data_IF_828251926499
#
_entry.id   IF_828251926499
#
_cell.length_a   1.000
_cell.length_b   1.000
_cell.length_c   1.000
_cell.angle_alpha   90.00
_cell.angle_beta   90.00
_cell.angle_gamma   90.00
#
_symmetry.space_group_name_H-M   'P 1'
#
loop_
_entity.id
_entity.type
_entity.pdbx_description
1 polymer ?
#
# COMPACT_ATOMS: atom_id res chain seq x y z
N UNK A 1 -14.27 -5.93 -6.35
CA UNK A 1 -14.71 -5.82 -7.41
C UNK A 1 -13.76 -6.05 -8.56
N UNK A 2 -12.86 -7.32 -8.51
CA UNK A 2 -12.04 -7.78 -9.47
C UNK A 2 -11.77 -9.18 -9.67
N UNK A 3 -11.53 -9.80 -10.31
CA UNK A 3 -10.48 -10.95 -10.94
C UNK A 3 -9.77 -11.98 -9.55
N UNK A 4 -9.05 -11.27 -8.79
CA UNK A 4 -8.02 -11.56 -8.09
C UNK A 4 -8.35 -12.14 -6.44
N UNK A 5 -7.89 -13.47 -6.31
CA UNK A 5 -8.47 -13.22 -4.97
C UNK A 5 -6.54 -13.62 -4.47
N UNK A 6 -6.44 -14.03 -2.64
CA UNK A 6 -5.08 -14.30 -2.34
C UNK A 6 -4.93 -15.24 -1.23
N UNK A 7 -4.74 -16.47 -1.65
CA UNK A 7 -4.92 -17.68 -0.39
C UNK A 7 -3.85 -18.04 0.19
N UNK A 8 -3.94 -18.69 1.21
CA UNK A 8 -2.55 -19.11 2.48
C UNK A 8 -2.58 -20.46 2.54
N UNK A 9 -1.17 -21.11 2.03
CA UNK A 9 -1.02 -22.28 2.36
C UNK A 9 -0.50 -22.54 3.73
N UNK A 10 -0.81 -22.92 5.03
CA UNK A 10 -0.20 -22.81 6.15
C UNK A 10 0.47 -23.96 6.66
N UNK A 11 0.55 -24.89 5.94
CA UNK A 11 1.87 -25.91 5.62
C UNK A 11 2.80 -25.57 5.36
N UNK A 12 3.27 -24.71 4.45
CA UNK A 12 4.23 -24.15 4.18
C UNK A 12 4.96 -22.91 3.65
N UNK A 13 3.64 -22.07 4.76
CA UNK A 13 3.46 -21.10 5.04
C UNK A 13 3.88 -19.73 4.15
N UNK A 14 2.98 -19.69 3.18
CA UNK A 14 2.77 -19.20 1.48
C UNK A 14 1.90 -18.48 1.40
N UNK A 15 1.87 -17.29 0.91
CA UNK A 15 0.37 -16.70 0.75
C UNK A 15 0.01 -16.30 -0.79
N UNK A 16 -0.34 -16.70 -1.90
CA UNK A 16 -0.27 -16.26 -3.21
C UNK A 16 -1.63 -15.95 -3.94
N UNK A 17 -1.39 -14.97 -4.39
CA UNK A 17 -2.39 -14.29 -5.29
C UNK A 17 -2.64 -15.25 -6.64
N UNK A 18 -3.93 -15.63 -6.85
CA UNK A 18 -4.45 -16.39 -8.23
C UNK A 18 -5.70 -15.08 -8.70
N UNK A 19 -6.10 -15.24 -10.07
CA UNK A 19 -6.45 -14.93 -10.62
C UNK A 19 -7.69 -15.67 -11.44
N UNK A 20 -9.09 -15.64 -11.35
CA UNK A 20 -10.24 -16.10 -11.66
C UNK A 20 -11.62 -15.25 -12.03
N UNK A 21 -12.76 -15.71 -12.01
CA UNK A 21 -13.90 -14.82 -12.99
C UNK A 21 -14.17 -13.68 -11.77
N UNK A 22 -14.24 -12.41 -12.29
CA UNK A 22 -15.13 -11.21 -11.44
C UNK A 22 -16.62 -11.83 -10.97
N UNK A 23 -17.01 -11.64 -9.56
CA UNK A 23 -18.38 -11.80 -9.06
C UNK A 23 -19.10 -11.06 -10.28
N UNK A 24 -20.67 -11.99 -10.38
CA UNK A 24 -21.67 -11.03 -11.18
C UNK A 24 -22.36 -9.88 -11.23
N UNK A 25 -22.46 -10.07 -9.66
CA UNK A 25 -22.69 -8.34 -8.75
C UNK A 25 -22.13 -8.36 -7.43
N UNK A 26 -21.92 -7.00 -6.78
CA UNK A 26 -21.98 -6.88 -5.43
C UNK A 26 -22.53 -5.66 -4.96
N UNK A 27 -23.18 -6.01 -3.44
CA UNK A 27 -23.75 -5.57 -3.20
C UNK A 27 -22.94 -4.58 -1.58
N UNK A 28 -22.89 -3.35 -1.78
CA UNK A 28 -22.18 -2.22 -1.25
C UNK A 28 -23.16 -1.30 -0.33
N UNK A 29 -23.22 -2.05 1.18
CA UNK A 29 -24.11 -1.12 1.87
C UNK A 29 -22.85 -0.62 2.95
N UNK A 30 -22.54 0.70 3.21
CA UNK A 30 -21.89 1.48 4.03
C UNK A 30 -22.13 1.47 5.41
N UNK A 31 -23.94 0.64 5.93
CA UNK A 31 -23.71 0.76 7.21
C UNK A 31 -23.92 -0.43 7.70
N UNK A 32 -23.26 -1.81 7.05
CA UNK A 32 -22.89 -2.92 7.41
C UNK A 32 -21.55 -2.92 7.99
N UNK A 33 -20.30 -1.84 7.32
CA UNK A 33 -19.20 -1.35 8.25
C UNK A 33 -18.85 -0.95 9.75
N UNK A 34 -20.36 -0.33 10.10
CA UNK A 34 -20.73 0.34 11.75
C UNK A 34 -20.07 -0.10 12.58
N UNK A 35 -20.08 -1.55 12.46
CA UNK A 35 -20.14 -2.52 13.30
C UNK A 35 -18.50 -2.82 13.58
N UNK A 36 -17.59 -2.88 12.74
CA UNK A 36 -16.23 -3.10 12.39
C UNK A 36 -15.66 -2.35 13.42
N UNK A 37 -14.46 -3.35 14.27
CA UNK A 37 -13.30 -2.77 14.78
C UNK A 37 -13.03 -1.78 14.70
N UNK A 38 -12.20 -0.81 15.13
CA UNK A 38 -11.88 0.69 14.37
C UNK A 38 -10.43 0.14 14.04
N UNK A 39 -9.69 -1.19 14.56
CA UNK A 39 -8.33 -1.62 13.92
C UNK A 39 -8.70 -2.41 12.72
N UNK A 40 -10.26 -2.60 12.51
CA UNK A 40 -10.16 -3.10 10.71
C UNK A 40 -10.17 -2.08 9.94
N UNK A 41 -11.12 -0.76 10.19
CA UNK A 41 -11.55 0.06 9.78
C UNK A 41 -10.15 0.76 9.20
N UNK A 42 -8.76 0.93 10.16
CA UNK A 42 -7.66 1.67 9.81
C UNK A 42 -7.17 0.76 9.44
N UNK A 43 -7.05 -0.79 9.17
CA UNK A 43 -6.51 -1.70 8.00
C UNK A 43 -6.71 -1.65 6.50
N UNK A 44 -8.27 -1.31 6.48
CA UNK A 44 -8.97 -1.24 5.21
C UNK A 44 -8.56 0.45 4.67
N UNK A 45 -8.42 1.45 4.88
CA UNK A 45 -7.74 2.69 5.11
C UNK A 45 -6.44 2.73 4.81
N UNK A 46 -5.47 2.24 4.99
CA UNK A 46 -3.88 1.70 4.80
C UNK A 46 -3.82 0.96 3.68
N UNK A 47 -5.19 -0.44 3.41
CA UNK A 47 -4.78 -1.11 2.34
C UNK A 47 -5.44 -0.44 0.74
N UNK A 48 -6.45 0.44 1.20
CA UNK A 48 -6.83 1.25 0.04
C UNK A 48 -6.14 2.17 -0.35
N UNK A 49 -5.09 2.45 0.35
CA UNK A 49 -4.09 3.79 0.27
C UNK A 49 -3.01 3.22 -0.88
N UNK A 50 -2.24 1.74 -0.17
CA UNK A 50 -1.47 1.22 -0.57
C UNK A 50 -1.99 0.89 -2.19
N UNK A 51 -2.96 -0.18 -2.10
CA UNK A 51 -3.42 -0.44 -3.65
C UNK A 51 -3.36 1.12 -4.38
N UNK A 52 -4.25 2.06 -3.97
CA UNK A 52 -3.33 3.12 -5.50
C UNK A 52 -2.00 3.32 -5.35
N UNK A 53 -1.42 3.23 -4.01
CA UNK A 53 -0.29 3.63 -4.48
C UNK A 53 0.65 2.93 -5.49
N UNK A 54 0.38 1.07 -5.55
CA UNK A 54 1.30 0.44 -6.16
C UNK A 54 0.35 0.58 -7.97
N UNK A 55 -0.44 1.27 -8.03
CA UNK A 55 -0.68 1.94 -9.28
C UNK A 55 -0.53 3.16 -10.09
N UNK A 56 -0.22 3.78 -9.07
CA UNK A 56 0.31 4.93 -9.19
C UNK A 56 1.64 5.86 -8.97
N UNK A 57 2.33 5.19 -7.64
CA UNK A 57 3.70 5.44 -7.69
C UNK A 57 4.84 4.54 -8.56
N UNK A 58 4.62 4.97 -9.48
CA UNK A 58 5.32 4.18 -10.92
C UNK A 58 5.37 5.25 -11.61
N UNK A 59 5.93 4.59 -13.14
CA UNK A 59 6.28 5.42 -14.31
C UNK A 59 5.55 7.16 -14.29
N UNK A 60 6.26 8.18 -14.62
CA UNK A 60 5.52 9.24 -14.58
C UNK A 60 5.05 9.52 -16.13
N UNK A 61 3.75 10.51 -16.30
CA UNK A 61 3.91 11.23 -17.92
C UNK A 61 2.61 10.23 -18.36
N UNK A 62 2.60 8.76 -17.65
CA UNK A 62 2.01 7.79 -18.66
C UNK A 62 0.35 7.86 -19.07
N UNK A 63 -0.71 8.65 -17.85
CA UNK A 63 -1.69 9.09 -17.78
C UNK A 63 -2.26 10.48 -16.88
N UNK A 64 -1.92 11.67 -17.77
CA UNK A 64 -2.51 12.92 -16.66
C UNK A 64 -3.63 12.61 -15.71
N UNK A 65 -4.98 11.84 -16.51
CA UNK A 65 -6.51 11.37 -16.05
C UNK A 65 -6.17 10.80 -14.92
N UNK A 66 -5.28 9.60 -14.90
CA UNK A 66 -4.99 8.71 -13.51
C UNK A 66 -4.70 9.26 -12.97
N UNK A 67 -3.67 9.54 -12.83
CA UNK A 67 -2.82 10.39 -11.72
C UNK A 67 -3.71 11.53 -11.39
N UNK A 68 -4.95 11.92 -11.55
CA UNK A 68 -5.98 12.98 -10.79
C UNK A 68 -6.50 12.09 -10.19
N UNK A 69 -7.16 10.55 -10.71
CA UNK A 69 -8.33 10.21 -10.15
C UNK A 69 -7.45 8.98 -8.86
N UNK A 70 -6.59 8.42 -9.05
CA UNK A 70 -5.32 7.84 -7.89
C UNK A 70 -4.88 9.40 -6.84
N UNK A 71 -4.36 10.53 -6.99
CA UNK A 71 -4.83 11.47 -6.50
C UNK A 71 -5.88 11.87 -5.69
N UNK A 72 -6.55 12.26 -6.29
CA UNK A 72 -8.03 12.29 -5.61
C UNK A 72 -8.61 11.17 -4.84
N UNK A 73 -8.41 9.83 -4.69
CA UNK A 73 -8.53 9.15 -3.92
C UNK A 73 -7.68 9.24 -2.63
N UNK A 74 -6.65 9.25 -3.28
CA UNK A 74 -5.64 9.33 -1.75
C UNK A 74 -5.88 10.33 -0.92
N UNK A 75 -5.71 11.75 -1.52
CA UNK A 75 -6.37 13.21 -0.63
C UNK A 75 -7.64 12.85 0.47
N UNK A 76 -8.89 12.27 -0.93
CA UNK A 76 -9.96 11.74 0.09
C UNK A 76 -9.77 10.67 1.16
N UNK A 77 -9.26 9.74 0.72
CA UNK A 77 -8.57 8.52 2.31
C UNK A 77 -8.14 9.63 3.16
N UNK A 78 -7.13 10.78 2.80
CA UNK A 78 -6.52 11.34 3.97
C UNK A 78 -6.94 11.85 4.91
N UNK A 79 -8.31 12.67 4.44
CA UNK A 79 -9.03 13.39 4.49
C UNK A 79 -9.92 12.93 5.78
N UNK A 80 -10.87 11.82 4.99
CA UNK A 80 -11.80 10.96 5.53
C UNK A 80 -11.53 10.28 6.77
N UNK A 81 -10.37 9.57 6.99
CA UNK A 81 -9.88 8.86 7.70
C UNK A 81 -9.97 9.58 9.21
N UNK A 82 -9.52 10.78 9.88
CA UNK A 82 -9.41 10.78 10.54
C UNK A 82 -10.93 11.53 11.26
N UNK A 83 -11.95 11.38 10.63
CA UNK A 83 -13.58 11.99 10.46
C UNK A 83 -13.73 10.62 11.30
N UNK A 84 -13.54 9.57 10.37
CA UNK A 84 -14.06 8.06 10.46
C UNK A 84 -13.80 7.76 12.12
N UNK A 85 -12.14 7.89 12.65
CA UNK A 85 -11.80 7.59 13.62
C UNK A 85 -12.16 8.67 14.94
N UNK A 86 -12.95 9.75 14.73
CA UNK A 86 -14.09 10.50 15.39
C UNK A 86 -15.14 9.79 15.64
N UNK A 87 -15.84 9.28 14.53
CA UNK A 87 -17.21 8.98 14.29
C UNK A 87 -17.25 7.65 13.24
N UNK A 88 -17.09 6.15 13.44
CA UNK A 88 -17.20 5.82 12.64
C UNK A 88 -18.62 5.21 11.64
N UNK A 89 -19.52 5.73 12.52
CA UNK A 89 -21.18 5.69 12.51
C UNK A 89 -21.73 6.75 11.11
N UNK A 90 -20.48 7.54 10.63
CA UNK A 90 -20.73 8.95 10.15
C UNK A 90 -20.78 7.97 8.04
N UNK A 91 -22.15 8.09 7.83
CA UNK A 91 -22.83 7.17 6.47
C UNK A 91 -22.00 8.00 5.57
N UNK A 92 -21.82 9.39 5.75
CA UNK A 92 -21.07 9.94 3.92
C UNK A 92 -19.97 9.43 4.26
N UNK A 93 -19.08 9.30 5.55
CA UNK A 93 -17.91 9.62 5.65
C UNK A 93 -17.49 7.83 5.35
N UNK A 94 -18.33 6.94 5.87
CA UNK A 94 -18.39 5.78 5.41
C UNK A 94 -18.35 4.86 4.09
N UNK A 95 -19.51 5.35 3.39
CA UNK A 95 -20.04 5.62 2.05
C UNK A 95 -18.65 6.14 1.23
N UNK A 96 -18.23 7.37 1.09
CA UNK A 96 -16.71 7.72 0.76
C UNK A 96 -15.71 6.68 0.71
N UNK A 97 -15.78 6.18 2.03
CA UNK A 97 -14.18 5.22 2.23
C UNK A 97 -14.65 4.07 1.26
N UNK A 98 -15.79 3.54 1.05
CA UNK A 98 -16.32 2.07 0.64
C UNK A 98 -16.31 2.14 -1.11
N UNK A 99 -16.64 3.37 -1.65
CA UNK A 99 -16.41 3.91 -2.68
C UNK A 99 -14.38 3.81 -3.37
N UNK A 100 -13.76 4.74 -2.41
CA UNK A 100 -12.85 4.62 -2.81
C UNK A 100 -12.07 3.56 -2.40
N UNK A 101 -12.17 2.75 -1.86
CA UNK A 101 -11.95 1.38 -1.39
C UNK A 101 -12.33 0.48 -2.74
N UNK A 102 -13.64 0.80 -3.20
CA UNK A 102 -13.98 -0.18 -4.56
C UNK A 102 -12.84 0.60 -5.51
N UNK A 103 -12.72 1.59 -5.68
CA UNK A 103 -12.04 2.40 -6.78
C UNK A 103 -10.73 1.85 -7.08
N UNK A 104 -9.90 1.87 -5.87
CA UNK A 104 -8.22 1.52 -5.69
C UNK A 104 -8.00 0.33 -5.95
N UNK A 105 -8.80 -0.82 -6.26
CA UNK A 105 -8.80 -2.37 -6.67
C UNK A 105 -9.97 -2.58 -7.64
N UNK A 106 -10.50 -2.24 -8.30
CA UNK A 106 -11.62 -2.25 -9.31
C UNK A 106 -10.67 -2.46 -10.97
N UNK A 107 -9.33 -2.03 -11.03
CA UNK A 107 -8.87 -1.80 -11.90
C UNK A 107 -8.88 -0.55 -12.80
N UNK A 108 -9.80 0.69 -12.40
CA UNK A 108 -10.22 2.09 -13.11
C UNK A 108 -9.11 2.54 -13.07
N UNK A 109 -8.09 2.38 -11.62
CA UNK A 109 -7.05 3.59 -11.90
C UNK A 109 -6.07 3.30 -12.57
N UNK A 110 -5.71 1.80 -12.71
CA UNK A 110 -4.72 0.86 -13.61
C UNK A 110 -5.03 1.24 -15.00
N UNK A 111 -5.77 1.54 -15.75
CA UNK A 111 -6.23 1.95 -17.33
C UNK A 111 -5.18 2.82 -17.76
N UNK A 112 -4.06 1.85 -18.54
CA UNK A 112 -3.25 2.22 -19.17
C UNK A 112 -1.89 2.62 -18.44
N UNK A 113 -1.93 2.56 -17.63
CA UNK A 113 -0.43 2.58 -16.73
C UNK A 113 0.35 1.45 -16.18
N UNK A 114 1.58 1.41 -16.06
CA UNK A 114 2.43 0.66 -15.21
C UNK A 114 2.16 0.34 -13.59
N UNK A 115 2.25 -1.35 -12.85
CA UNK A 115 2.07 -1.04 -11.53
C UNK A 115 2.97 -1.96 -11.01
N UNK A 116 3.19 -1.56 -9.87
CA UNK A 116 4.56 -2.56 -8.82
C UNK A 116 4.37 -3.53 -8.23
N UNK A 117 3.35 -3.63 -7.21
CA UNK A 117 3.30 -5.01 -6.78
C UNK A 117 4.20 -5.50 -5.68
N UNK A 118 5.02 -5.03 -5.72
CA UNK A 118 6.24 -5.67 -4.93
C UNK A 118 6.08 -4.91 -3.24
N UNK A 119 5.32 -3.89 -2.63
CA UNK A 119 5.35 -3.80 -1.26
C UNK A 119 4.14 -4.99 -1.11
N UNK A 120 3.16 -5.05 -1.34
CA UNK A 120 2.40 -6.30 -1.44
C UNK A 120 2.86 -7.60 -1.36
N UNK A 121 3.67 -8.12 -2.22
CA UNK A 121 4.58 -9.41 -2.62
C UNK A 121 5.21 -8.79 -0.88
N UNK A 122 6.12 -8.75 -0.59
CA UNK A 122 7.04 -8.30 0.57
C UNK A 122 5.91 -8.08 1.67
N UNK A 123 4.75 -7.80 1.64
CA UNK A 123 3.99 -7.67 2.72
C UNK A 123 3.54 -9.27 3.28
N UNK A 124 2.81 -9.77 1.70
CA UNK A 124 2.99 -11.35 1.97
C UNK A 124 3.56 -12.34 3.04
N UNK A 125 4.82 -11.99 2.72
CA UNK A 125 6.06 -13.00 3.50
C UNK A 125 5.58 -12.40 4.80
N UNK A 126 5.96 -11.10 5.52
CA UNK A 126 5.40 -10.88 6.37
C UNK A 126 4.69 -11.23 7.49
N UNK A 127 3.01 -11.11 6.23
CA UNK A 127 1.84 -11.90 6.94
C UNK A 127 2.47 -12.99 7.40
N UNK A 128 2.57 -14.31 6.26
CA UNK A 128 2.77 -15.48 6.31
C UNK A 128 3.69 -16.18 7.34
N UNK A 129 4.73 -15.47 7.57
CA UNK A 129 5.93 -15.55 8.63
C UNK A 129 5.67 -15.48 10.22
N UNK A 130 4.75 -14.20 10.13
CA UNK A 130 4.61 -13.73 11.71
C UNK A 130 3.54 -13.19 11.97
N UNK A 131 2.19 -13.81 11.28
CA UNK A 131 0.72 -13.40 11.67
C UNK A 131 0.38 -12.36 11.18
N UNK A 132 1.37 -11.11 11.32
CA UNK A 132 0.52 -9.62 11.44
C UNK A 132 -0.56 -9.59 10.26
N UNK A 133 -1.36 -8.62 10.22
CA UNK A 133 -2.40 -8.35 9.72
C UNK A 133 -1.96 -7.80 8.72
N UNK A 134 -2.39 -7.91 7.49
CA UNK A 134 -2.42 -7.46 5.75
C UNK A 134 -1.95 -6.05 5.90
N UNK A 135 -2.89 -5.30 6.04
CA UNK A 135 -2.73 -3.55 5.68
C UNK A 135 -1.30 -3.34 6.50
N UNK A 136 -1.29 -3.90 8.21
CA UNK A 136 -0.24 -3.22 8.21
C UNK A 136 1.10 -3.80 8.07
N UNK A 137 1.03 -4.84 7.69
CA UNK A 137 2.64 -5.33 6.37
C UNK A 137 2.97 -4.66 5.46
N UNK A 138 1.66 -3.66 4.84
CA UNK A 138 1.97 -2.94 3.91
C UNK A 138 2.58 -1.45 4.24
N UNK A 139 1.68 -1.23 5.55
CA UNK A 139 2.14 0.41 6.59
C UNK A 139 4.13 0.04 6.57
N UNK A 140 4.24 -1.09 6.66
CA UNK A 140 5.76 -1.24 7.37
C UNK A 140 6.49 -1.28 6.09
N UNK A 141 6.25 -1.79 5.03
CA UNK A 141 6.93 -2.15 3.94
C UNK A 141 7.00 -0.62 2.82
N UNK A 142 6.01 -0.27 2.44
CA UNK A 142 5.56 1.14 1.58
C UNK A 142 7.04 1.77 2.24
N UNK A 143 7.00 2.78 2.99
CA UNK A 143 8.22 3.19 3.33
C UNK A 143 9.42 3.17 2.97
N UNK A 144 9.68 1.81 3.02
CA UNK A 144 10.59 1.42 2.50
C UNK A 144 11.09 1.25 0.73
N UNK A 145 9.97 0.84 0.52
CA UNK A 145 10.26 0.74 -0.87
C UNK A 145 10.25 1.99 -1.41
N UNK A 146 10.04 3.25 -1.18
CA UNK A 146 9.76 4.55 -1.58
C UNK A 146 11.54 4.98 -1.41
N UNK A 147 11.74 4.77 0.21
CA UNK A 147 13.44 5.23 0.26
C UNK A 147 14.51 4.07 -0.51
N UNK A 148 14.20 3.10 -0.99
CA UNK A 148 15.48 2.10 -1.70
C UNK A 148 15.25 2.46 -3.42
N UNK A 149 13.64 2.74 -3.58
CA UNK A 149 13.43 3.75 -5.24
C UNK A 149 13.55 4.43 -5.28
N UNK A 150 14.20 5.68 -4.47
CA UNK A 150 13.68 7.17 -4.59
C UNK A 150 14.58 7.59 -6.30
N UNK A 151 15.39 6.76 -6.20
CA UNK A 151 15.99 7.08 -7.73
C UNK A 151 15.06 6.83 -9.07
N UNK A 152 14.51 5.52 -8.88
CA UNK A 152 14.01 5.05 -9.69
C UNK A 152 12.60 5.78 -9.86
N UNK A 153 11.71 5.96 -8.88
CA UNK A 153 10.30 6.43 -8.58
C UNK A 153 10.28 7.98 -8.20
N UNK A 154 11.54 8.75 -8.14
CA UNK A 154 11.68 9.88 -7.16
C UNK A 154 10.90 10.93 -8.03
N UNK A 155 10.77 11.18 -8.90
CA UNK A 155 9.88 12.10 -9.77
C UNK A 155 8.61 11.98 -9.16
N UNK A 156 7.82 10.67 -8.89
CA UNK A 156 6.42 10.55 -8.66
C UNK A 156 6.27 10.27 -7.49
N UNK A 157 7.07 10.14 -6.75
CA UNK A 157 7.54 10.68 -4.94
C UNK A 157 6.86 12.08 -5.39
N UNK A 158 7.80 13.31 -5.62
CA UNK A 158 7.72 14.65 -5.59
C UNK A 158 6.19 15.13 -5.99
N UNK A 159 5.68 13.91 -7.18
CA UNK A 159 4.11 14.49 -7.76
C UNK A 159 3.61 13.99 -6.40
N UNK A 160 3.76 13.35 -5.92
CA UNK A 160 2.60 12.38 -5.06
C UNK A 160 2.92 13.46 -3.46
N UNK A 161 3.57 13.70 -3.11
CA UNK A 161 3.92 14.79 -1.90
C UNK A 161 3.50 16.31 -2.53
N UNK A 162 3.84 16.64 -3.77
CA UNK A 162 3.15 18.05 -4.17
C UNK A 162 1.51 18.15 -3.77
N UNK A 163 1.21 17.18 -4.70
CA UNK A 163 -0.65 17.02 -5.09
C UNK A 163 -1.04 16.65 -3.93
N UNK A 164 -0.97 15.28 -2.96
CA UNK A 164 -1.72 14.50 -2.08
C UNK A 164 -1.67 15.53 -0.28
N UNK A 165 -0.18 15.58 -0.11
CA UNK A 165 -0.09 16.53 1.07
C UNK A 165 0.51 17.88 0.59
N UNK A 166 0.57 18.86 -0.32
CA UNK A 166 0.58 20.24 -0.37
C UNK A 166 2.10 20.28 -0.08
N UNK A 167 3.20 19.24 -0.48
CA UNK A 167 4.50 19.43 0.07
C UNK A 167 5.58 20.43 -1.15
N UNK A 168 5.52 21.84 -0.56
CA UNK A 168 6.36 22.58 -1.46
C UNK A 168 7.79 22.58 -0.90
N UNK A 169 8.92 22.08 -1.67
CA UNK A 169 10.50 22.57 -1.64
C UNK A 169 11.11 22.27 -2.99
N UNK A 170 11.80 23.07 -3.22
CA UNK A 170 12.50 23.30 -4.67
C UNK A 170 13.75 22.45 -4.60
N UNK A 171 14.08 21.61 -3.18
CA UNK A 171 15.31 20.18 -3.34
C UNK A 171 14.43 19.44 -3.71
N UNK A 172 15.06 18.42 -4.80
CA UNK A 172 14.14 17.02 -4.88
C UNK A 172 14.11 15.92 -4.32
N UNK A 173 15.35 15.99 -3.04
CA UNK A 173 15.51 15.30 -2.44
C UNK A 173 14.93 15.46 -0.56
N UNK A 174 14.72 16.84 -0.35
CA UNK A 174 13.93 17.41 0.78
C UNK A 174 12.48 16.77 0.48
N UNK A 175 12.23 16.99 -0.68
CA UNK A 175 10.49 16.95 -1.17
C UNK A 175 10.17 15.60 -1.22
N UNK A 176 11.16 14.27 -1.19
CA UNK A 176 10.98 12.86 -1.67
C UNK A 176 11.12 12.68 -0.16
N UNK A 177 12.29 13.45 0.56
CA UNK A 177 12.01 12.93 2.01
C UNK A 177 11.10 13.03 3.29
N UNK A 178 10.52 14.34 2.72
CA UNK A 178 9.15 15.31 3.20
C UNK A 178 7.72 14.28 2.86
N UNK A 179 8.15 13.92 1.87
CA UNK A 179 7.03 13.09 1.65
C UNK A 179 7.13 11.37 1.90
N UNK A 180 7.99 11.10 2.20
CA UNK A 180 8.20 9.58 2.86
C UNK A 180 7.58 9.83 4.34
N UNK A 181 8.33 10.79 4.89
CA UNK A 181 7.57 11.05 6.67
C UNK A 181 6.16 11.24 6.51
N UNK A 182 5.91 12.10 5.79
CA UNK A 182 4.09 12.34 5.90
C UNK A 182 3.05 11.18 5.12
N UNK A 183 3.73 10.30 4.53
CA UNK A 183 3.10 9.11 4.43
C UNK A 183 3.29 8.32 5.43
N UNK A 184 4.41 8.31 6.34
CA UNK A 184 4.43 7.28 7.33
C UNK A 184 3.82 7.99 8.51
N UNK A 185 3.80 9.59 8.78
CA UNK A 185 2.81 9.95 9.73
C UNK A 185 1.69 9.34 9.73
N UNK A 186 0.90 9.22 8.06
CA UNK A 186 -0.84 8.90 8.36
C UNK A 186 -0.30 7.29 8.27
N UNK A 187 0.24 6.85 8.19
CA UNK A 187 0.05 5.76 8.60
C UNK A 187 0.10 5.35 10.12
N UNK A 188 0.85 5.85 11.12
CA UNK A 188 0.93 5.87 12.34
C UNK A 188 -0.02 6.91 12.98
N UNK A 189 -0.88 8.05 11.86
CA UNK A 189 -2.14 8.62 13.21
C UNK A 189 -3.38 7.69 12.94
N UNK A 190 -3.32 6.49 11.70
CA UNK A 190 -4.02 5.23 11.73
C UNK A 190 -3.80 4.11 12.99
N UNK A 191 -2.78 4.32 13.71
CA UNK A 191 -2.53 3.84 14.65
C UNK A 191 -1.59 2.19 14.62
N UNK A 192 -1.12 2.28 13.13
CA UNK A 192 -0.10 1.44 13.25
C UNK A 192 1.46 1.71 13.58
N UNK A 193 2.30 0.47 13.92
CA UNK A 193 3.59 0.83 13.86
C UNK A 193 4.60 -0.05 13.03
N UNK A 194 4.88 0.96 12.47
CA UNK A 194 5.41 1.25 10.88
C UNK A 194 7.31 0.89 10.25
N UNK A 195 7.36 0.36 12.03
CA UNK A 195 9.10 -0.25 11.82
C UNK A 195 8.81 -1.82 11.68
N UNK A 196 9.66 -2.56 11.66
CA UNK A 196 9.75 -4.12 11.97
C UNK A 196 10.12 -4.61 13.23
N UNK A 197 11.06 -3.46 13.88
CA UNK A 197 11.53 -3.52 15.18
C UNK A 197 10.64 -3.14 16.38
N UNK A 198 9.59 -2.39 15.66
CA UNK A 198 8.53 -2.01 17.04
C UNK A 198 7.11 -2.86 16.91
N UNK A 199 7.37 -3.95 16.26
CA UNK A 199 6.36 -5.20 15.71
C UNK A 199 7.31 -6.45 16.44
N UNK A 200 8.65 -6.14 16.67
CA UNK A 200 9.19 -7.41 17.15
C UNK A 200 9.88 -8.21 16.68
N UNK A 201 9.83 -8.24 14.68
CA UNK A 201 10.26 -9.14 13.89
C UNK A 201 11.47 -8.17 13.60
N UNK A 202 12.34 -9.65 13.78
CA UNK A 202 14.10 -9.78 13.87
C UNK A 202 14.66 -9.84 12.47
N UNK A 203 16.30 -9.44 12.87
CA UNK A 203 16.51 -9.27 11.33
C UNK A 203 16.47 -10.76 10.42
N UNK A 204 16.31 -11.66 11.20
CA UNK A 204 16.38 -13.30 10.48
C UNK A 204 15.08 -13.43 9.60
N UNK A 205 14.45 -12.40 9.68
CA UNK A 205 12.78 -11.98 9.10
C UNK A 205 13.55 -11.83 7.39
N UNK A 206 14.28 -11.12 7.52
CA UNK A 206 14.73 -10.31 5.81
C UNK A 206 15.18 -11.34 5.30
N UNK A 207 16.53 -11.85 6.59
CA UNK A 207 17.67 -12.94 5.13
C UNK A 207 16.46 -14.09 4.56
N UNK A 208 15.55 -14.17 5.24
CA UNK A 208 14.47 -15.51 4.98
C UNK A 208 13.71 -15.21 3.46
N UNK A 209 13.00 -13.78 3.76
CA UNK A 209 12.57 -13.34 2.67
C UNK A 209 13.50 -13.07 1.27
N UNK A 210 14.39 -12.86 1.74
CA UNK A 210 15.63 -12.43 0.29
C UNK A 210 16.24 -13.44 -0.09
N UNK A 211 16.09 -14.93 0.64
CA UNK A 211 16.40 -16.30 0.15
C UNK A 211 15.13 -16.70 -0.67
N UNK A 212 13.71 -16.82 -0.16
CA UNK A 212 12.79 -16.73 -1.09
C UNK A 212 12.59 -16.55 -1.80
N UNK A 213 12.73 -14.96 -2.27
CA UNK A 213 12.45 -13.82 -3.36
C UNK A 213 13.76 -14.61 -4.25
N UNK A 214 14.92 -14.56 -4.03
CA UNK A 214 15.61 -14.87 -4.74
C UNK A 214 15.76 -17.13 -5.31
N UNK A 215 15.07 -17.68 -4.61
CA UNK A 215 14.81 -19.16 -4.96
C UNK A 215 13.14 -19.14 -5.83
N UNK A 216 12.49 -18.08 -5.69
CA UNK A 216 11.21 -17.92 -7.14
C UNK A 216 11.48 -17.24 -7.89
N UNK A 217 12.88 -16.49 -7.84
CA UNK A 217 13.33 -15.86 -9.44
C UNK A 217 12.51 -14.53 -9.35
N UNK A 218 12.25 -13.81 -8.20
CA UNK A 218 11.30 -12.60 -8.37
C UNK A 218 11.74 -11.80 -8.94
N UNK A 219 11.18 -11.15 -9.73
CA UNK A 219 11.94 -9.72 -10.29
C UNK A 219 10.34 -9.00 -10.48
N UNK A 220 9.99 -7.94 -9.33
CA UNK A 220 8.92 -7.44 -9.35
C UNK A 220 8.48 -5.73 -9.64
N UNK A 221 8.21 -4.85 -9.09
CA UNK A 221 8.31 -3.90 -9.80
C UNK A 221 7.92 -3.20 -10.91
N UNK A 222 7.31 -2.19 -11.85
CA UNK A 222 6.97 -1.76 -13.18
C UNK A 222 8.38 -2.23 -13.46
N UNK A 223 9.42 -1.64 -13.10
CA UNK A 223 10.67 -1.71 -14.18
C UNK A 223 11.24 -3.61 -13.78
N UNK A 224 11.02 -4.44 -12.87
CA UNK A 224 11.03 -5.61 -12.55
C UNK A 224 12.65 -5.25 -11.50
N UNK A 225 12.96 -4.88 -11.15
CA UNK A 225 14.30 -3.91 -10.05
C UNK A 225 14.09 -4.53 -9.07
N UNK A 226 12.64 -5.17 -8.54
CA UNK A 226 12.38 -5.87 -6.90
C UNK A 226 13.09 -7.25 -6.89
N UNK A 227 14.31 -7.56 -6.68
CA UNK A 227 14.59 -8.52 -6.66
C UNK A 227 14.65 -9.48 -4.90
N UNK A 228 15.24 -10.43 -4.54
CA UNK A 228 15.77 -10.85 -3.26
C UNK A 228 16.64 -9.67 -2.61
N UNK A 229 17.85 -9.47 -3.12
CA UNK A 229 18.45 -8.21 -2.55
C UNK A 229 17.80 -6.86 -2.16
N UNK A 230 17.32 -6.48 -3.47
CA UNK A 230 16.43 -5.85 -3.67
C UNK A 230 15.31 -5.31 -1.88
N UNK A 231 14.49 -6.48 -1.89
CA UNK A 231 13.76 -6.58 -0.92
C UNK A 231 13.86 -6.68 0.49
N UNK A 232 15.68 -7.34 0.73
CA UNK A 232 16.50 -6.60 1.52
C UNK A 232 16.91 -5.25 1.72
N UNK A 233 17.51 -4.94 0.97
CA UNK A 233 17.52 -3.32 1.51
C UNK A 233 16.18 -2.78 1.36
N UNK A 234 14.90 -2.83 1.37
CA UNK A 234 13.42 -2.22 1.41
C UNK A 234 13.26 -2.22 2.72
N UNK A 235 13.79 -3.78 3.11
CA UNK A 235 13.13 -4.07 4.67
C UNK A 235 14.43 -3.57 5.61
N UNK A 236 15.73 -3.57 5.66
CA UNK A 236 16.24 -2.89 6.36
C UNK A 236 16.21 -1.41 6.65
N UNK A 237 15.89 -1.17 5.82
CA UNK A 237 15.42 0.59 5.84
C UNK A 237 14.00 0.88 6.70
N UNK A 238 13.38 0.05 7.00
CA UNK A 238 12.27 -0.16 7.76
C UNK A 238 12.56 -0.40 9.02
N UNK A 239 13.83 -1.41 9.26
CA UNK A 239 14.44 -1.90 10.24
C UNK A 239 13.85 -1.09 11.35
#
# INVERSE_FOLDING_TARGET
MNSGAVISNKSTKEKFAIYTRTPVFSILDPQTTFTLPAFQIACGLADTFVHVMEQYLTTTGQSPLMDRWAEGILTTITEIAPKIQQNQEDYDNMSTFMLSATMALNGFVSMGVTQDWSTHMIGHELTALHGLTHAHTLTIVLPGTMWVLKEEKGDKIVQYGKRVFGIESNDRDEAIRLTIERTEEFFRSLGFKTRLSENGIPRETITEIETRFTQRGFRLGESRSVDGPTARKILEKVM
#
